data_IF_243138672893
#
_entry.id   IF_243138672893
#
_cell.length_a   1.000
_cell.length_b   1.000
_cell.length_c   1.000
_cell.angle_alpha   90.00
_cell.angle_beta   90.00
_cell.angle_gamma   90.00
#
_symmetry.space_group_name_H-M   'P 1'
#
loop_
_entity.id
_entity.type
_entity.pdbx_description
1 polymer ?
#
# COMPACT_ATOMS: atom_id res chain seq x y z
N UNK A 1 -17.74 17.15 11.17
CA UNK A 1 -16.05 16.47 10.19
C UNK A 1 -15.44 17.43 9.76
N UNK A 2 -13.95 16.91 10.26
CA UNK A 2 -13.04 18.04 9.80
C UNK A 2 -12.40 17.76 8.52
N UNK A 3 -12.37 18.65 7.54
CA UNK A 3 -12.03 18.62 6.27
C UNK A 3 -10.77 18.15 6.67
N UNK A 4 -9.66 17.65 7.24
CA UNK A 4 -8.01 17.71 7.10
C UNK A 4 -8.22 16.20 7.77
N UNK A 5 -8.79 15.38 8.02
CA UNK A 5 -9.19 14.33 7.89
C UNK A 5 -10.24 13.51 7.18
N UNK A 6 -9.64 12.14 6.53
CA UNK A 6 -10.27 11.38 5.75
C UNK A 6 -11.00 10.73 5.89
N UNK A 7 -12.26 10.70 5.45
CA UNK A 7 -13.68 10.35 5.38
C UNK A 7 -13.51 9.13 5.99
N UNK A 8 -12.96 8.27 5.31
CA UNK A 8 -12.73 6.57 5.95
C UNK A 8 -12.86 6.62 7.15
N UNK A 9 -11.57 7.19 7.65
CA UNK A 9 -10.88 7.67 8.95
C UNK A 9 -12.36 8.07 10.03
N UNK A 10 -13.03 8.33 9.35
CA UNK A 10 -14.20 9.11 10.61
C UNK A 10 -14.89 8.21 10.44
N UNK A 11 -15.49 7.66 9.33
CA UNK A 11 -16.44 6.14 9.39
C UNK A 11 -15.90 5.25 9.89
N UNK A 12 -14.54 4.61 9.94
CA UNK A 12 -14.14 3.95 10.97
C UNK A 12 -13.98 3.54 12.11
N UNK A 13 -13.50 5.11 12.67
CA UNK A 13 -13.83 5.45 14.42
C UNK A 13 -15.10 5.78 14.98
N UNK A 14 -16.40 6.12 14.01
CA UNK A 14 -17.66 5.83 14.53
C UNK A 14 -18.14 4.89 14.28
N UNK A 15 -17.62 4.05 13.51
CA UNK A 15 -18.42 2.42 13.78
C UNK A 15 -18.06 1.34 14.73
N UNK A 16 -18.93 0.55 15.23
CA UNK A 16 -18.80 -0.41 16.07
C UNK A 16 -17.84 -1.49 15.70
N UNK A 17 -17.24 -1.84 16.64
CA UNK A 17 -15.73 -2.89 16.56
C UNK A 17 -16.26 -3.94 15.69
N UNK A 18 -17.26 -4.75 16.33
CA UNK A 18 -18.31 -6.27 15.62
C UNK A 18 -18.64 -6.00 13.90
N UNK A 19 -18.71 -4.25 13.72
CA UNK A 19 -18.66 -4.45 12.30
C UNK A 19 -17.49 -3.71 11.43
N UNK A 20 -16.57 -3.09 12.41
CA UNK A 20 -15.57 -2.72 11.64
C UNK A 20 -14.42 -4.14 11.19
N UNK A 21 -14.39 -4.81 12.38
CA UNK A 21 -13.58 -5.98 12.08
C UNK A 21 -13.77 -6.86 11.25
N UNK A 22 -15.43 -6.64 10.67
CA UNK A 22 -15.70 -7.52 9.08
C UNK A 22 -15.14 -7.25 8.13
N UNK A 23 -14.77 -5.64 7.92
CA UNK A 23 -14.71 -4.67 7.00
C UNK A 23 -12.85 -4.27 6.85
N UNK A 24 -12.10 -5.42 6.23
CA UNK A 24 -10.78 -4.86 6.00
C UNK A 24 -10.21 -3.76 5.84
N UNK A 25 -11.05 -2.76 5.08
CA UNK A 25 -10.75 -1.71 4.61
C UNK A 25 -11.27 -0.29 5.97
N UNK A 26 -12.00 -0.79 6.41
CA UNK A 26 -12.76 -0.15 7.67
C UNK A 26 -11.54 -0.57 9.33
N UNK A 27 -11.03 -1.96 9.03
CA UNK A 27 -10.07 -1.97 10.26
C UNK A 27 -8.82 -1.73 9.80
N UNK A 28 -8.27 -1.82 8.86
CA UNK A 28 -6.69 -1.20 8.72
C UNK A 28 -6.58 -0.34 9.63
N UNK A 29 -5.51 -0.55 9.79
CA UNK A 29 -4.20 0.73 10.94
C UNK A 29 -5.49 0.54 12.42
N UNK A 30 -6.36 0.36 12.86
CA UNK A 30 -6.68 0.29 14.31
C UNK A 30 -5.86 -0.97 15.11
N UNK A 31 -5.45 -0.98 16.21
CA UNK A 31 -4.90 -2.07 17.16
C UNK A 31 -6.56 -2.52 18.30
N UNK A 32 -6.58 -3.42 18.35
CA UNK A 32 -7.43 -3.57 19.80
C UNK A 32 -6.84 -3.39 21.21
N UNK A 33 -5.36 -3.92 20.76
CA UNK A 33 -4.62 -4.03 22.15
C UNK A 33 -4.42 -2.74 23.48
N UNK A 34 -4.20 -2.18 22.34
CA UNK A 34 -4.01 -0.58 22.96
C UNK A 34 -5.18 0.81 22.55
N UNK A 35 -6.22 0.27 21.39
CA UNK A 35 -7.20 1.15 20.99
C UNK A 35 -6.63 2.17 20.04
N UNK A 36 -5.46 1.87 19.29
CA UNK A 36 -5.11 3.44 18.94
C UNK A 36 -4.91 2.94 17.02
N UNK A 37 -4.88 3.96 16.92
CA UNK A 37 -4.96 3.99 15.34
C UNK A 37 -3.57 4.12 14.36
N UNK A 38 -3.20 3.53 13.92
CA UNK A 38 -1.99 4.10 12.60
C UNK A 38 -2.36 4.80 11.59
N UNK A 39 -1.82 6.03 11.57
CA UNK A 39 -2.45 7.19 10.37
C UNK A 39 -1.18 7.58 9.45
N UNK A 40 -1.66 7.88 8.54
CA UNK A 40 -0.74 8.87 7.80
C UNK A 40 -0.67 10.41 7.32
N UNK A 41 0.01 10.82 7.98
CA UNK A 41 -0.28 12.44 8.14
C UNK A 41 0.94 12.81 7.02
N UNK A 42 0.20 14.03 6.40
CA UNK A 42 1.03 14.79 5.19
C UNK A 42 1.23 16.32 6.21
N UNK A 43 2.42 17.33 6.02
CA UNK A 43 2.84 18.18 6.95
C UNK A 43 3.48 18.87 6.27
N UNK A 44 3.38 20.50 6.62
CA UNK A 44 3.95 21.56 5.66
C UNK A 44 5.33 21.91 6.63
N UNK A 45 5.83 21.18 7.74
CA UNK A 45 6.65 21.83 8.09
C UNK A 45 7.20 20.14 9.30
N UNK A 46 8.57 21.00 10.04
CA UNK A 46 8.48 19.81 11.15
C UNK A 46 7.62 19.35 12.29
N UNK A 47 7.39 18.10 12.41
CA UNK A 47 6.43 17.89 13.95
C UNK A 47 7.35 18.08 15.26
N UNK A 48 8.06 18.64 15.60
CA UNK A 48 9.22 18.63 16.74
C UNK A 48 8.32 19.47 17.94
N UNK A 49 7.85 20.17 17.52
CA UNK A 49 6.59 20.63 18.66
C UNK A 49 5.22 19.91 18.77
N UNK A 50 4.57 19.31 17.74
CA UNK A 50 3.75 18.29 18.20
C UNK A 50 3.87 17.43 18.59
N UNK A 51 5.16 16.58 18.49
CA UNK A 51 5.93 15.71 19.48
C UNK A 51 5.86 15.99 20.69
N UNK A 52 6.06 17.26 20.85
CA UNK A 52 6.41 17.32 22.31
C UNK A 52 5.25 17.68 23.51
N UNK A 53 3.77 17.77 22.79
CA UNK A 53 2.53 18.08 23.48
C UNK A 53 1.72 16.73 23.10
N UNK A 54 2.13 15.91 21.86
CA UNK A 54 1.50 14.78 21.81
C UNK A 54 2.24 13.58 22.22
N UNK A 55 2.43 12.95 23.40
CA UNK A 55 3.56 12.21 24.21
C UNK A 55 3.42 11.11 23.95
N UNK A 56 2.12 11.20 24.12
CA UNK A 56 1.24 9.22 23.63
C UNK A 56 1.12 8.60 22.50
N UNK A 57 1.53 9.36 21.75
CA UNK A 57 1.52 9.16 20.22
C UNK A 57 3.05 8.45 19.34
N UNK A 58 3.16 7.59 18.87
CA UNK A 58 4.51 7.19 18.53
C UNK A 58 4.51 7.96 16.50
N UNK A 59 5.51 8.75 16.63
CA UNK A 59 5.82 9.46 15.05
C UNK A 59 6.84 8.60 14.50
N UNK A 60 6.89 8.18 13.51
CA UNK A 60 7.68 7.34 12.32
C UNK A 60 7.91 8.82 11.48
N UNK A 61 8.62 9.18 10.88
CA UNK A 61 9.14 10.21 9.97
C UNK A 61 9.51 9.19 8.33
N UNK A 62 9.20 9.94 7.53
CA UNK A 62 9.17 9.41 6.36
C UNK A 62 9.74 10.46 5.63
N UNK A 63 10.07 10.30 4.27
CA UNK A 63 10.72 11.49 3.08
C UNK A 63 9.77 11.90 2.96
N UNK A 64 9.61 13.40 2.39
CA UNK A 64 8.55 14.30 1.55
C UNK A 64 8.04 14.89 2.47
N UNK A 65 7.78 15.01 3.89
CA UNK A 65 7.29 15.43 4.70
C UNK A 65 5.80 14.71 5.20
N UNK A 66 5.86 13.18 4.92
CA UNK A 66 5.55 12.31 5.40
C UNK A 66 5.48 11.85 6.91
N UNK A 67 4.92 11.39 7.60
CA UNK A 67 4.79 10.85 8.89
C UNK A 67 3.75 9.28 8.90
N UNK A 68 4.43 8.26 9.60
CA UNK A 68 3.28 7.91 10.39
C UNK A 68 2.79 8.37 11.46
N UNK A 69 1.55 8.03 12.33
CA UNK A 69 1.24 8.65 13.92
C UNK A 69 0.51 7.34 14.31
N UNK A 70 0.64 6.35 15.03
CA UNK A 70 -0.08 5.52 16.09
C UNK A 70 -0.53 6.62 17.27
N UNK A 71 -1.64 6.62 17.19
CA UNK A 71 -2.24 7.32 18.36
C UNK A 71 -4.25 7.07 18.69
N UNK A 72 -4.59 8.00 19.67
CA UNK A 72 -5.86 6.91 19.72
C UNK A 72 -6.78 8.38 18.75
N UNK A 73 -8.38 8.22 19.13
CA UNK A 73 -9.06 9.32 17.88
C UNK A 73 -9.14 10.27 17.81
N UNK A 74 -9.28 10.02 19.54
CA UNK A 74 -9.46 12.14 20.40
C UNK A 74 -8.28 12.69 20.15
N UNK A 75 -7.02 12.01 20.05
CA UNK A 75 -5.49 12.67 19.41
C UNK A 75 -5.75 13.12 18.08
N UNK A 76 -5.91 12.41 17.09
CA UNK A 76 -6.51 12.94 15.83
C UNK A 76 -7.30 13.71 15.34
N UNK A 77 -8.04 13.78 16.68
CA UNK A 77 -8.85 14.99 15.65
C UNK A 77 -8.29 16.38 16.22
N UNK A 78 -7.82 16.42 17.72
CA UNK A 78 -6.62 17.62 17.54
C UNK A 78 -5.73 17.43 16.82
N UNK A 79 -4.87 16.66 16.51
CA UNK A 79 -3.64 16.89 15.75
C UNK A 79 -4.49 17.38 14.39
N UNK A 80 -5.06 17.22 13.63
CA UNK A 80 -5.82 17.84 12.93
C UNK A 80 -6.40 19.24 12.71
N UNK A 81 -6.29 19.65 14.26
CA UNK A 81 -6.30 21.42 14.42
C UNK A 81 -5.16 22.24 14.06
N UNK A 82 -3.82 21.53 14.39
CA UNK A 82 -2.98 21.96 14.19
C UNK A 82 -2.24 22.86 13.05
N UNK A 83 -1.53 23.92 12.81
CA UNK A 83 -1.97 24.44 11.97
C UNK A 83 -0.44 23.53 10.75
N UNK A 84 0.59 22.65 11.26
CA UNK A 84 1.73 21.78 10.49
C UNK A 84 0.76 20.84 9.65
N UNK A 85 -0.28 20.32 10.16
CA UNK A 85 -1.17 19.19 9.37
C UNK A 85 -1.35 19.83 8.58
N UNK A 86 -1.42 19.15 7.11
CA UNK A 86 -2.18 19.71 5.93
C UNK A 86 -3.47 18.39 5.91
N UNK A 87 -3.02 17.37 5.50
CA UNK A 87 -3.96 16.06 5.62
C UNK A 87 -4.09 14.91 6.54
N UNK A 88 -4.76 14.18 6.96
CA UNK A 88 -4.50 13.21 7.77
C UNK A 88 -5.33 11.32 6.80
N UNK A 89 -4.61 10.71 6.76
CA UNK A 89 -5.34 9.84 6.09
C UNK A 89 -4.96 8.50 7.02
N UNK A 90 -5.73 7.08 6.94
CA UNK A 90 -5.75 5.64 7.46
C UNK A 90 -5.29 4.99 6.63
N UNK A 91 -4.14 4.24 6.68
CA UNK A 91 -3.80 2.89 5.99
C UNK A 91 -5.01 2.00 5.20
N UNK A 92 -4.28 1.72 3.88
CA UNK A 92 -5.59 0.75 3.12
C UNK A 92 -4.46 -1.01 3.55
N UNK A 93 -5.96 -1.82 3.14
CA UNK A 93 -5.54 -3.08 2.77
C UNK A 93 -5.39 -2.94 1.65
N UNK A 94 -4.10 -4.20 1.60
CA UNK A 94 -3.37 -4.55 0.07
C UNK A 94 -3.62 -5.99 -0.33
N UNK A 95 -3.48 -6.60 -1.08
CA UNK A 95 -3.59 -8.05 -1.73
C UNK A 95 -2.16 -7.91 -2.54
N UNK A 96 -2.35 -9.62 -3.00
CA UNK A 96 -0.91 -10.12 -3.56
C UNK A 96 -1.71 -9.57 -5.15
N UNK A 97 -1.15 -9.41 -5.97
CA UNK A 97 -1.41 -9.43 -7.65
C UNK A 97 -0.08 -10.27 -8.56
N UNK A 98 -0.69 -11.02 -9.55
CA UNK A 98 0.16 -11.77 -9.95
C UNK A 98 0.12 -11.84 -11.38
N UNK A 99 1.36 -11.67 -12.46
CA UNK A 99 1.21 -12.52 -13.75
C UNK A 99 1.02 -12.05 -14.91
N UNK A 100 2.38 -11.93 -15.42
CA UNK A 100 2.63 -12.75 -17.34
C UNK A 100 3.19 -11.83 -18.25
N UNK A 101 4.61 -11.29 -18.06
CA UNK A 101 4.75 -9.70 -18.94
C UNK A 101 6.08 -9.88 -19.92
N UNK A 102 7.39 -10.97 -19.48
CA UNK A 102 8.63 -11.22 -20.01
C UNK A 102 8.82 -11.05 -21.30
N UNK A 103 7.46 -12.06 -22.71
CA UNK A 103 7.93 -11.75 -23.68
C UNK A 103 6.78 -10.46 -24.53
N UNK A 104 6.05 -10.00 -23.55
CA UNK A 104 5.19 -8.82 -24.22
C UNK A 104 5.78 -7.35 -23.64
N UNK A 105 6.83 -7.36 -22.56
CA UNK A 105 7.74 -6.30 -22.31
C UNK A 105 8.98 -5.61 -23.28
N UNK A 106 9.10 -6.57 -24.17
CA UNK A 106 10.75 -6.97 -25.12
C UNK A 106 12.03 -6.75 -23.90
N UNK A 107 11.73 -7.11 -22.99
CA UNK A 107 13.03 -7.22 -22.54
C UNK A 107 14.22 -8.17 -23.20
N UNK A 108 13.93 -8.97 -23.86
CA UNK A 108 15.01 -9.83 -24.66
C UNK A 108 15.82 -8.88 -25.43
N UNK A 109 14.88 -7.88 -26.20
CA UNK A 109 15.67 -6.71 -27.04
C UNK A 109 16.43 -5.97 -26.59
N UNK A 110 16.05 -5.45 -25.18
CA UNK A 110 17.09 -4.87 -24.17
C UNK A 110 18.18 -4.76 -24.17
N UNK A 111 18.30 -6.05 -23.89
CA UNK A 111 19.65 -7.34 -23.03
C UNK A 111 20.29 -7.42 -24.13
N UNK A 112 20.16 -7.46 -25.60
CA UNK A 112 20.93 -7.85 -26.50
C UNK A 112 21.61 -7.11 -26.86
N UNK A 113 22.97 -7.12 -26.60
CA UNK A 113 24.35 -6.32 -26.99
C UNK A 113 24.30 -6.09 -28.48
N UNK A 114 23.51 -6.44 -29.46
CA UNK A 114 23.33 -6.26 -30.66
C UNK A 114 22.40 -5.06 -31.08
N UNK A 115 21.51 -5.08 -29.98
CA UNK A 115 20.94 -2.92 -30.35
C UNK A 115 21.78 -1.71 -29.69
N UNK A 116 21.05 -0.65 -30.17
CA UNK A 116 21.51 0.72 -29.50
C UNK A 116 21.38 0.68 -28.53
N UNK A 117 20.70 0.14 -27.41
CA UNK A 117 21.07 -0.30 -25.83
C UNK A 117 21.95 -0.87 -25.18
N UNK A 118 22.97 -1.98 -26.25
CA UNK A 118 24.17 -2.21 -25.65
C UNK A 118 23.96 -3.08 -24.47
N UNK A 119 23.03 -4.10 -24.36
CA UNK A 119 23.47 -5.48 -23.22
C UNK A 119 23.10 -4.54 -22.04
N UNK A 120 21.75 -3.82 -21.77
CA UNK A 120 21.48 -3.11 -20.58
C UNK A 120 20.99 -4.95 -19.51
N UNK A 121 22.20 -4.79 -18.48
CA UNK A 121 21.67 -5.93 -17.35
C UNK A 121 21.21 -5.36 -16.10
N UNK A 122 21.33 -4.05 -15.72
CA UNK A 122 20.49 -3.70 -14.67
C UNK A 122 22.07 -3.35 -13.84
N UNK A 123 23.27 -4.09 -14.16
CA UNK A 123 24.81 -3.12 -13.52
C UNK A 123 24.52 -1.59 -12.94
N UNK A 124 25.42 -1.65 -11.76
CA UNK A 124 25.29 -0.22 -11.29
C UNK A 124 23.78 0.64 -10.86
N UNK A 125 22.86 -0.71 -10.77
CA UNK A 125 21.24 -0.11 -10.60
C UNK A 125 20.98 -1.17 -9.40
N UNK A 126 19.99 0.14 -8.30
CA UNK A 126 19.51 -1.40 -7.71
C UNK A 126 17.90 -1.71 -7.71
N UNK A 127 17.52 -2.95 -8.10
CA UNK A 127 16.33 -3.81 -8.03
C UNK A 127 15.82 -3.68 -6.24
N UNK A 128 15.11 -3.10 -6.18
CA UNK A 128 14.70 -2.77 -4.91
C UNK A 128 12.69 -4.37 -5.18
N UNK A 129 12.67 -5.11 -4.04
CA UNK A 129 11.22 -5.86 -3.91
C UNK A 129 11.20 -5.68 -2.66
N UNK A 130 9.78 -5.37 -2.67
CA UNK A 130 8.39 -5.16 -1.50
C UNK A 130 7.22 -6.12 -1.57
N UNK A 131 7.77 -7.12 -0.59
CA UNK A 131 6.74 -8.48 -0.84
C UNK A 131 6.64 -9.15 0.10
N UNK A 132 6.13 -10.66 0.29
CA UNK A 132 5.81 -11.43 0.89
C UNK A 132 7.37 -12.28 1.82
N UNK A 133 8.52 -12.15 0.96
CA UNK A 133 9.92 -12.39 1.91
C UNK A 133 10.87 -12.79 0.77
N UNK A 134 11.90 -13.49 0.85
CA UNK A 134 12.97 -13.84 -0.40
C UNK A 134 13.17 -15.04 0.38
N UNK A 135 13.69 -16.61 -0.32
CA UNK A 135 14.39 -17.28 -0.30
C UNK A 135 15.90 -17.10 -0.34
N UNK A 136 16.87 -16.56 0.40
CA UNK A 136 18.14 -16.36 0.13
C UNK A 136 19.17 -16.79 -0.22
N UNK A 137 18.79 -18.57 -0.13
CA UNK A 137 19.43 -19.67 -0.57
C UNK A 137 19.43 -19.76 -2.08
N UNK A 138 18.47 -19.33 -2.77
CA UNK A 138 18.05 -19.57 -4.08
C UNK A 138 19.47 -18.78 -4.66
N UNK A 139 19.97 -19.56 -5.72
CA UNK A 139 21.09 -19.18 -6.65
C UNK A 139 20.93 -18.46 -8.02
N UNK A 140 19.95 -17.72 -8.14
CA UNK A 140 19.26 -16.67 -8.83
C UNK A 140 20.01 -15.27 -8.53
N UNK A 141 20.12 -15.57 -6.65
CA UNK A 141 20.36 -14.19 -6.16
C UNK A 141 21.26 -14.31 -5.68
N UNK A 142 22.13 -15.47 -5.67
CA UNK A 142 23.77 -15.05 -5.66
C UNK A 142 24.72 -14.81 -7.14
N UNK A 143 25.99 -14.55 -6.89
CA UNK A 143 26.83 -14.31 -7.54
C UNK A 143 27.26 -15.54 -8.17
N UNK A 144 28.76 -15.70 -8.85
CA UNK A 144 29.38 -16.52 -9.45
C UNK A 144 30.05 -17.36 -8.43
N UNK A 145 30.48 -16.22 -7.29
CA UNK A 145 31.53 -16.92 -6.49
C UNK A 145 30.22 -17.84 -5.10
N UNK A 146 28.73 -17.47 -5.41
CA UNK A 146 28.09 -18.31 -4.28
C UNK A 146 27.95 -17.27 -3.30
N UNK A 147 28.35 -15.55 -3.30
CA UNK A 147 28.09 -14.74 -2.35
C UNK A 147 26.61 -14.22 -3.00
N UNK A 148 25.72 -13.55 -2.09
CA UNK A 148 24.65 -13.07 -2.27
C UNK A 148 24.87 -11.77 -2.83
N UNK A 149 23.92 -11.25 -3.94
CA UNK A 149 23.42 -9.85 -4.25
C UNK A 149 22.87 -9.07 -3.79
N UNK A 150 22.36 -9.59 -2.93
CA UNK A 150 21.44 -8.85 -1.60
C UNK A 150 22.31 -7.79 -0.96
N UNK A 151 22.22 -6.44 -1.47
CA UNK A 151 22.78 -5.58 -0.37
C UNK A 151 22.45 -5.21 1.04
N UNK A 152 21.09 -5.67 1.00
CA UNK A 152 20.21 -5.47 2.15
C UNK A 152 18.79 -5.98 1.82
N UNK A 153 18.76 -6.70 3.36
CA UNK A 153 17.56 -7.07 3.35
C UNK A 153 16.58 -6.46 4.99
N UNK A 154 15.83 -5.91 5.13
CA UNK A 154 14.64 -5.72 5.58
C UNK A 154 13.65 -6.84 5.96
N UNK A 155 13.36 -7.42 6.91
CA UNK A 155 12.41 -8.12 7.56
C UNK A 155 11.07 -7.30 8.47
N UNK A 156 9.99 -6.77 8.07
CA UNK A 156 9.21 -6.25 8.43
C UNK A 156 8.86 -7.29 9.78
N UNK A 157 8.49 -8.01 9.95
CA UNK A 157 8.02 -9.07 10.72
C UNK A 157 8.63 -8.84 11.84
N UNK A 158 9.77 -9.01 11.81
CA UNK A 158 10.69 -9.36 13.33
C UNK A 158 11.17 -7.93 13.71
N UNK A 159 11.45 -6.50 12.53
CA UNK A 159 11.87 -5.40 12.22
C UNK A 159 13.60 -5.48 12.20
N UNK A 160 14.18 -6.69 11.96
CA UNK A 160 15.35 -6.65 11.78
C UNK A 160 15.90 -6.24 10.14
N UNK A 161 17.10 -5.72 10.56
CA UNK A 161 17.88 -5.33 8.95
C UNK A 161 18.81 -6.47 8.66
N UNK A 162 19.12 -7.21 7.92
CA UNK A 162 20.20 -7.60 7.56
C UNK A 162 21.49 -7.44 6.43
N UNK A 163 22.68 -6.98 6.49
CA UNK A 163 23.52 -6.38 5.33
C UNK A 163 24.08 -7.59 4.56
N UNK A 164 24.50 -7.37 3.71
CA UNK A 164 25.00 -8.17 2.55
C UNK A 164 26.10 -8.85 3.38
N UNK A 165 27.08 -8.96 4.32
CA UNK A 165 27.72 -9.53 4.93
C UNK A 165 26.90 -10.27 6.14
N UNK A 166 26.19 -10.38 6.65
CA UNK A 166 25.18 -10.98 7.75
C UNK A 166 24.85 -12.02 7.15
N UNK A 167 24.10 -11.72 5.49
CA UNK A 167 23.25 -12.85 4.56
C UNK A 167 24.40 -13.76 4.66
N UNK A 168 25.44 -13.33 3.77
CA UNK A 168 27.03 -14.84 3.46
C UNK A 168 27.35 -15.15 4.74
N UNK A 169 27.33 -14.70 5.61
CA UNK A 169 27.34 -15.48 7.20
C UNK A 169 26.38 -16.77 7.12
N UNK A 170 25.09 -16.04 7.14
CA UNK A 170 23.86 -16.84 7.88
C UNK A 170 24.48 -17.75 6.55
N UNK A 171 23.97 -17.99 5.12
CA UNK A 171 24.38 -19.17 4.47
C UNK A 171 25.50 -19.48 4.17
N UNK A 172 26.23 -19.40 5.01
CA UNK A 172 27.92 -20.09 5.60
C UNK A 172 27.36 -21.33 6.44
N UNK A 173 26.55 -20.55 7.39
CA UNK A 173 26.23 -21.57 8.54
C UNK A 173 25.10 -22.32 8.50
N UNK A 174 24.31 -21.90 7.36
CA UNK A 174 22.86 -22.58 6.58
C UNK A 174 23.41 -23.98 5.85
N UNK A 175 24.67 -23.55 5.04
CA UNK A 175 24.90 -24.48 4.31
C UNK A 175 25.96 -25.88 5.28
N UNK A 176 26.71 -25.46 5.89
CA UNK A 176 27.55 -26.07 7.07
C UNK A 176 26.20 -27.14 8.01
N UNK A 177 25.05 -26.79 8.34
CA UNK A 177 24.10 -27.16 9.04
C UNK A 177 23.60 -26.86 10.80
N UNK A 178 24.53 -25.50 10.49
CA UNK A 178 24.78 -24.65 11.97
C UNK A 178 23.34 -24.02 12.13
N UNK A 179 22.53 -23.49 10.74
CA UNK A 179 21.36 -22.88 11.08
C UNK A 179 20.31 -23.45 10.29
N UNK A 180 19.15 -23.67 10.67
CA UNK A 180 18.13 -24.44 10.35
C UNK A 180 17.48 -23.62 9.80
N UNK A 181 17.22 -22.41 10.07
CA UNK A 181 16.03 -21.52 9.09
C UNK A 181 16.42 -20.13 8.67
N UNK A 182 16.00 -19.66 7.42
CA UNK A 182 17.01 -18.70 6.94
C UNK A 182 15.79 -17.31 7.44
N UNK A 183 16.37 -16.06 7.50
CA UNK A 183 15.57 -15.17 7.44
C UNK A 183 14.81 -14.78 6.64
N UNK A 184 13.59 -13.78 6.86
CA UNK A 184 12.80 -13.32 5.50
C UNK A 184 12.02 -14.65 5.09
N UNK A 185 12.14 -15.59 5.44
CA UNK A 185 11.52 -16.47 4.09
C UNK A 185 10.31 -16.45 3.87
N UNK A 186 10.13 -16.84 2.63
CA UNK A 186 8.85 -16.22 1.70
C UNK A 186 8.30 -17.62 1.82
N UNK A 187 6.93 -17.53 2.49
CA UNK A 187 6.14 -18.61 2.94
C UNK A 187 5.03 -18.72 1.94
N UNK A 188 4.78 -17.68 1.07
CA UNK A 188 3.97 -17.94 -0.51
C UNK A 188 4.34 -18.12 -1.49
N UNK A 189 6.04 -17.72 -1.57
CA UNK A 189 6.35 -18.16 -2.65
C UNK A 189 6.22 -16.66 -3.86
N UNK A 190 5.17 -15.76 -3.44
CA UNK A 190 5.52 -14.73 -4.54
C UNK A 190 6.26 -13.92 -4.64
N UNK A 191 7.04 -13.58 -3.16
CA UNK A 191 7.81 -12.52 -3.39
C UNK A 191 8.86 -12.92 -4.38
N UNK A 192 9.47 -14.18 -3.29
CA UNK A 192 10.43 -14.89 -4.51
C UNK A 192 10.38 -15.04 -5.88
N UNK A 193 9.01 -15.39 -6.67
CA UNK A 193 9.17 -15.47 -8.15
C UNK A 193 8.92 -13.97 -8.50
N UNK A 194 8.49 -12.95 -8.11
CA UNK A 194 8.47 -11.71 -8.26
C UNK A 194 9.81 -11.09 -8.32
N UNK A 195 10.74 -11.47 -7.45
CA UNK A 195 12.51 -11.24 -7.28
C UNK A 195 13.37 -12.08 -8.84
N UNK A 196 13.08 -13.41 -8.77
CA UNK A 196 13.56 -14.19 -9.79
C UNK A 196 13.05 -12.94 -11.29
N UNK A 197 12.12 -12.80 -11.55
CA UNK A 197 11.45 -12.26 -12.76
C UNK A 197 12.57 -10.86 -12.56
N UNK A 198 12.01 -10.28 -11.29
CA UNK A 198 12.49 -8.76 -11.51
C UNK A 198 14.10 -8.63 -11.93
N UNK A 199 15.00 -9.58 -10.79
CA UNK A 199 16.25 -9.32 -10.84
C UNK A 199 16.99 -10.74 -10.63
N UNK A 200 16.49 -11.85 -10.89
CA UNK A 200 16.90 -13.00 -10.61
C UNK A 200 18.08 -13.08 -11.61
N UNK A 201 19.19 -13.71 -11.60
CA UNK A 201 20.41 -14.39 -12.73
C UNK A 201 19.56 -14.57 -13.78
N UNK A 202 18.21 -14.91 -14.09
CA UNK A 202 17.45 -15.45 -15.28
C UNK A 202 16.93 -13.88 -15.46
N UNK A 203 16.42 -12.95 -14.60
CA UNK A 203 15.47 -12.11 -14.44
C UNK A 203 15.48 -11.06 -15.83
N UNK A 204 15.21 -10.06 -16.15
CA UNK A 204 15.49 -9.01 -16.53
C UNK A 204 16.74 -7.88 -16.17
N UNK A 205 16.50 -7.98 -14.74
CA UNK A 205 18.16 -6.75 -14.10
C UNK A 205 18.90 -7.64 -13.36
N UNK A 206 19.50 -8.98 -14.37
CA UNK A 206 20.39 -9.88 -13.96
C UNK A 206 21.69 -9.18 -13.14
N UNK A 207 22.20 -8.28 -13.63
CA UNK A 207 23.61 -8.11 -12.81
C UNK A 207 23.38 -6.96 -12.03
N UNK A 208 21.91 -6.38 -11.24
CA UNK A 208 21.69 -5.28 -10.52
C UNK A 208 21.98 -5.92 -9.14
N UNK A 209 22.09 -4.77 -8.28
CA UNK A 209 22.17 -5.33 -6.84
C UNK A 209 20.59 -5.04 -6.00
N UNK A 210 20.55 -5.64 -5.37
CA UNK A 210 19.43 -6.18 -4.91
C UNK A 210 18.98 -5.32 -3.34
N UNK A 211 17.95 -5.09 -3.09
CA UNK A 211 17.16 -4.74 -1.67
C UNK A 211 16.13 -5.41 -1.48
N UNK A 212 15.96 -6.22 -0.75
CA UNK A 212 14.78 -6.34 0.21
C UNK A 212 13.94 -5.98 1.11
N UNK A 213 13.12 -5.92 0.93
CA UNK A 213 11.66 -5.28 2.35
C UNK A 213 10.63 -6.74 2.24
N UNK A 214 10.86 -7.70 3.18
CA UNK A 214 9.41 -8.51 3.44
C UNK A 214 8.92 -7.37 4.40
N UNK A 215 7.90 -7.50 3.69
CA UNK A 215 6.33 -6.94 4.62
C UNK A 215 5.67 -8.03 5.47
N UNK A 216 5.48 -7.41 6.33
CA UNK A 216 4.73 -8.18 7.60
C UNK A 216 4.04 -7.32 8.44
N UNK A 217 3.50 -8.16 9.41
CA UNK A 217 2.70 -7.11 10.62
C UNK A 217 2.88 -7.92 11.74
N UNK A 218 3.41 -7.48 12.85
CA UNK A 218 3.96 -8.02 14.31
C UNK A 218 2.35 -8.49 14.83
N UNK A 219 1.06 -7.86 14.60
CA UNK A 219 -0.06 -7.94 14.85
C UNK A 219 -0.68 -9.30 14.82
N UNK A 220 -0.17 -10.05 13.61
CA UNK A 220 -0.87 -11.12 12.76
C UNK A 220 -2.18 -10.84 12.14
N UNK A 221 -2.17 -9.39 11.66
CA UNK A 221 -3.58 -9.07 10.61
C UNK A 221 -3.13 -9.93 9.37
N UNK A 222 -4.16 -10.53 8.83
CA UNK A 222 -4.20 -11.27 7.30
C UNK A 222 -3.77 -10.23 5.80
N UNK A 223 -3.82 -8.98 6.26
CA UNK A 223 -3.27 -7.99 5.24
C UNK A 223 -2.72 -7.37 5.44
N UNK A 224 -2.02 -6.17 4.30
CA UNK A 224 -0.84 -5.61 4.09
C UNK A 224 -1.50 -4.24 4.27
N UNK A 225 -0.78 -3.15 4.50
CA UNK A 225 -1.18 -1.74 4.88
C UNK A 225 -0.51 -0.96 3.92
N UNK A 226 -0.98 0.22 3.43
CA UNK A 226 -0.32 1.07 2.70
C UNK A 226 0.89 1.67 3.24
N UNK A 227 0.87 1.66 4.83
CA UNK A 227 1.97 2.35 5.98
C UNK A 227 3.42 1.49 5.61
N UNK A 228 3.13 0.23 5.39
CA UNK A 228 3.96 -0.72 5.49
C UNK A 228 4.67 -0.73 4.07
N UNK A 229 3.82 -0.43 2.87
CA UNK A 229 4.77 -0.35 1.65
C UNK A 229 5.43 1.42 1.56
N UNK A 230 4.49 2.24 2.29
CA UNK A 230 5.43 3.70 2.71
C UNK A 230 6.50 3.31 3.09
N UNK A 231 7.01 2.69 4.38
CA UNK A 231 8.30 2.48 5.29
C UNK A 231 9.03 1.62 4.41
N UNK A 232 8.33 0.51 3.59
CA UNK A 232 9.17 -0.31 2.37
C UNK A 232 9.88 0.82 1.40
N UNK A 233 9.09 1.70 1.09
CA UNK A 233 9.56 2.95 -0.29
C UNK A 233 10.78 3.78 0.71
N UNK A 234 10.12 4.44 1.83
CA UNK A 234 11.27 4.82 2.32
C UNK A 234 12.28 4.32 2.64
N UNK A 235 12.19 2.83 2.99
CA UNK A 235 13.99 2.22 3.36
C UNK A 235 14.68 2.03 2.20
N UNK A 236 14.07 1.76 0.69
CA UNK A 236 14.69 1.17 0.23
C UNK A 236 15.49 3.02 -0.53
N UNK A 237 14.47 3.84 -0.89
CA UNK A 237 15.39 5.55 -1.17
C UNK A 237 16.18 5.58 -0.36
N UNK A 238 16.56 5.64 0.79
CA UNK A 238 17.47 5.97 1.63
C UNK A 238 18.47 5.03 1.37
N UNK A 239 18.35 3.57 1.79
CA UNK A 239 19.32 3.09 1.44
C UNK A 239 20.09 3.20 -0.09
N UNK A 240 19.26 3.59 -1.22
CA UNK A 240 19.48 3.66 -2.50
C UNK A 240 20.59 5.12 -2.47
N UNK A 241 20.24 6.40 -1.83
CA UNK A 241 21.24 7.41 -1.24
C UNK A 241 22.26 6.59 -0.94
N UNK A 242 22.71 6.15 0.33
CA UNK A 242 23.31 5.51 0.75
C UNK A 242 24.30 4.82 0.18
N UNK A 243 23.89 4.12 -0.94
CA UNK A 243 24.71 2.80 -1.72
C UNK A 243 25.44 4.38 -2.77
N UNK A 244 24.84 5.79 -3.08
CA UNK A 244 25.01 6.20 -4.45
C UNK A 244 24.61 5.48 -6.05
N UNK A 245 23.35 5.05 -5.41
CA UNK A 245 23.02 4.08 -6.46
C UNK A 245 21.57 4.48 -6.94
N UNK A 246 20.91 4.68 -8.26
CA UNK A 246 19.66 4.83 -8.14
C UNK A 246 19.13 3.18 -8.16
N UNK A 247 17.72 3.23 -7.84
CA UNK A 247 17.11 2.06 -7.38
C UNK A 247 15.40 2.45 -8.33
N UNK A 248 15.30 0.87 -8.29
CA UNK A 248 13.77 0.30 -9.63
C UNK A 248 13.54 0.14 -8.30
N UNK A 249 12.11 0.28 -7.73
CA UNK A 249 11.26 -0.16 -6.64
C UNK A 249 9.92 -1.14 -7.49
N UNK A 250 10.13 -2.43 -6.88
CA UNK A 250 8.99 -3.26 -8.00
C UNK A 250 7.69 -3.05 -6.38
N UNK A 251 6.68 -3.25 -6.31
CA UNK A 251 5.54 -3.36 -5.90
C UNK A 251 4.47 -3.96 -6.42
N UNK A 252 4.21 -5.29 -6.30
CA UNK A 252 3.40 -6.22 -6.44
C UNK A 252 2.31 -6.93 -5.58
N UNK A 253 1.71 -5.66 -4.97
CA UNK A 253 0.55 -5.35 -4.13
C UNK A 253 -0.35 -3.98 -4.53
N UNK A 254 -1.88 -4.50 -4.44
CA UNK A 254 -2.73 -3.32 -4.96
C UNK A 254 -3.68 -3.50 -3.97
N UNK A 255 -4.72 -3.09 -4.17
CA UNK A 255 -6.07 -2.47 -3.86
C UNK A 255 -6.59 -2.02 -4.60
N UNK A 256 -8.31 -2.29 -4.90
CA UNK A 256 -9.31 -1.24 -5.74
C UNK A 256 -9.83 -0.15 -5.03
N UNK A 257 -9.00 0.46 -3.74
CA UNK A 257 -9.61 1.59 -2.99
C UNK A 257 -9.09 2.66 -3.47
N UNK A 258 -10.58 3.80 -3.46
CA UNK A 258 -10.06 5.01 -3.55
C UNK A 258 -10.78 5.15 -5.12
N UNK A 259 -10.36 6.72 -5.43
CA UNK A 259 -11.06 7.37 -6.69
C UNK A 259 -10.29 7.09 -8.44
N UNK A 260 -9.37 6.52 -7.89
CA UNK A 260 -8.30 6.19 -9.18
C UNK A 260 -7.97 7.03 -10.06
N UNK A 261 -7.98 8.31 -9.29
CA UNK A 261 -7.38 9.44 -9.80
C UNK A 261 -5.77 10.23 -9.30
N UNK A 262 -5.14 8.78 -8.13
CA UNK A 262 -3.60 9.15 -8.32
C UNK A 262 -3.53 10.40 -6.84
N UNK A 263 -4.90 10.60 -6.36
CA UNK A 263 -4.89 11.56 -5.67
C UNK A 263 -5.00 11.27 -3.68
N UNK A 264 -5.12 10.22 -3.72
CA UNK A 264 -4.59 9.78 -2.41
C UNK A 264 -3.28 10.09 -1.62
N UNK A 265 -3.11 10.36 -0.49
CA UNK A 265 -2.04 10.15 0.51
C UNK A 265 -1.05 9.68 -0.17
N UNK A 266 -1.30 8.25 -0.42
CA UNK A 266 0.26 6.67 -0.55
C UNK A 266 0.22 7.61 -1.94
N UNK A 267 -0.67 8.02 -2.97
CA UNK A 267 -0.23 7.68 -4.30
C UNK A 267 0.61 8.92 -4.21
N UNK A 268 0.31 10.46 -3.84
CA UNK A 268 0.75 11.51 -3.50
C UNK A 268 2.40 10.98 -3.23
N UNK A 269 2.56 10.28 -1.93
CA UNK A 269 3.69 10.13 -1.84
C UNK A 269 4.36 9.65 -2.35
N UNK A 270 3.96 8.59 -3.38
CA UNK A 270 5.11 7.61 -4.40
C UNK A 270 5.48 8.62 -5.47
N UNK A 271 4.47 9.65 -6.07
CA UNK A 271 5.00 10.77 -6.77
C UNK A 271 6.04 11.44 -6.79
N UNK A 272 5.50 12.05 -5.16
CA UNK A 272 7.03 13.13 -4.30
C UNK A 272 8.09 12.23 -4.45
N UNK A 273 8.34 11.06 -4.41
CA UNK A 273 9.17 9.74 -3.99
C UNK A 273 10.11 10.43 -6.06
N UNK A 274 9.01 10.11 -6.66
CA UNK A 274 9.88 9.62 -7.60
C UNK A 274 10.05 11.36 -8.21
N UNK A 275 9.31 12.37 -8.33
CA UNK A 275 10.00 13.60 -8.56
C UNK A 275 10.80 13.99 -7.87
N UNK A 276 11.59 13.75 -6.43
CA UNK A 276 12.43 14.20 -5.46
C UNK A 276 13.64 13.24 -5.73
N UNK A 277 13.59 11.72 -5.78
CA UNK A 277 14.62 10.75 -5.67
C UNK A 277 15.04 10.58 -7.31
N UNK A 278 16.20 9.92 -6.91
CA UNK A 278 16.49 8.89 -8.47
C UNK A 278 16.32 7.74 -8.31
N UNK A 279 15.08 7.57 -8.07
CA UNK A 279 14.22 5.98 -8.71
C UNK A 279 12.95 6.28 -9.46
N UNK A 280 12.49 4.65 -9.54
CA UNK A 280 11.51 4.54 -10.32
C UNK A 280 10.68 3.36 -9.61
N UNK A 281 9.08 3.72 -8.94
CA UNK A 281 8.61 3.13 -8.47
C UNK A 281 7.22 2.48 -9.60
N UNK A 282 7.67 0.93 -9.71
CA UNK A 282 6.79 0.31 -10.50
C UNK A 282 5.40 -0.49 -9.48
N UNK A 283 4.05 -0.22 -9.75
CA UNK A 283 3.23 -0.86 -9.02
C UNK A 283 2.20 -2.05 -9.88
N UNK A 284 2.34 -2.88 -9.66
CA UNK A 284 0.82 -4.04 -10.38
C UNK A 284 -0.66 -3.09 -10.32
N UNK A 285 -0.97 -3.35 -11.64
CA UNK A 285 -2.37 -2.60 -11.70
C UNK A 285 -3.16 -3.57 -11.30
N UNK A 286 -3.14 -4.59 -10.45
CA UNK A 286 -4.43 -5.78 -10.38
C UNK A 286 -4.56 -6.78 -11.26
N UNK A 287 -5.31 -7.93 -10.67
CA UNK A 287 -5.39 -8.77 -11.63
C UNK A 287 -7.15 -9.16 -11.46
N UNK A 288 -8.44 -8.07 -11.33
CA UNK A 288 -9.08 -8.06 -11.68
C UNK A 288 -10.40 -7.43 -12.45
N UNK A 289 -9.02 -7.49 -13.58
CA UNK A 289 -9.80 -7.17 -15.19
C UNK A 289 -10.68 -7.54 -15.82
N UNK A 290 -11.16 -8.70 -15.45
CA UNK A 290 -12.11 -9.34 -15.51
C UNK A 290 -13.49 -9.90 -14.14
N UNK A 291 -12.91 -9.27 -13.49
CA UNK A 291 -14.18 -9.11 -11.73
C UNK A 291 -15.26 -8.54 -11.90
N UNK A 292 -15.23 -7.76 -12.86
CA UNK A 292 -16.31 -6.86 -12.55
C UNK A 292 -16.59 -5.56 -11.73
N UNK A 293 -15.43 -5.66 -11.23
CA UNK A 293 -15.58 -4.74 -9.65
C UNK A 293 -15.75 -2.99 -9.25
N UNK A 294 -16.06 -2.84 -10.91
CA UNK A 294 -15.47 -1.48 -11.23
C UNK A 294 -16.06 -0.96 -12.56
N UNK A 295 -17.27 0.20 -12.30
CA UNK A 295 -18.20 1.07 -13.47
C UNK A 295 -17.70 2.15 -13.24
N UNK A 296 -17.81 2.76 -14.48
CA UNK A 296 -17.61 3.75 -14.94
C UNK A 296 -18.89 4.46 -15.92
N UNK A 297 -19.40 5.96 -15.56
CA UNK A 297 -20.53 6.20 -16.40
C UNK A 297 -20.87 7.66 -16.06
N UNK A 298 -21.25 8.12 -17.20
CA UNK A 298 -21.60 9.82 -17.12
C UNK A 298 -23.19 9.84 -16.70
N UNK A 299 -23.63 11.05 -15.88
CA UNK A 299 -24.55 11.42 -15.29
C UNK A 299 -24.97 12.71 -16.06
N UNK A 300 -26.21 12.35 -16.81
CA UNK A 300 -26.57 14.30 -17.47
C UNK A 300 -27.61 14.65 -16.37
N UNK A 301 -27.76 16.28 -15.84
CA UNK A 301 -28.63 16.82 -14.87
C UNK A 301 -30.23 16.03 -15.71
N UNK A 302 -30.61 16.09 -14.90
CA UNK A 302 -31.78 16.00 -14.79
C UNK A 302 -32.66 14.24 -15.50
N UNK A 303 -31.08 13.11 -15.53
CA UNK A 303 -31.62 11.81 -16.00
C UNK A 303 -31.00 11.09 -14.57
N UNK A 304 -31.30 9.57 -14.74
CA UNK A 304 -30.80 8.71 -13.62
C UNK A 304 -30.48 7.54 -14.56
N UNK A 305 -29.40 7.18 -14.14
CA UNK A 305 -28.32 6.37 -14.22
C UNK A 305 -28.42 5.12 -13.30
N UNK A 306 -29.05 3.63 -13.18
CA UNK A 306 -29.78 2.79 -13.28
C UNK A 306 -28.77 1.38 -13.03
N UNK A 307 -27.75 1.13 -12.35
CA UNK A 307 -26.59 0.45 -12.55
C UNK A 307 -27.32 -1.05 -11.43
N UNK A 308 -26.94 -2.50 -12.35
CA UNK A 308 -27.43 -3.69 -11.54
C UNK A 308 -25.92 -4.00 -10.90
N UNK A 309 -25.44 -4.42 -9.10
CA UNK A 309 -24.66 -4.86 -8.50
C UNK A 309 -25.37 -6.09 -8.77
N UNK A 310 -24.05 -6.70 -9.15
CA UNK A 310 -24.19 -8.47 -8.74
C UNK A 310 -23.42 -8.84 -7.84
N UNK A 311 -24.28 -9.32 -6.18
CA UNK A 311 -23.40 -9.80 -5.24
C UNK A 311 -23.36 -11.27 -5.16
N UNK A 312 -22.22 -11.70 -5.50
CA UNK A 312 -21.44 -13.30 -5.39
C UNK A 312 -22.13 -14.10 -4.54
N UNK A 313 -22.40 -14.81 -4.50
CA UNK A 313 -23.30 -16.33 -3.47
C UNK A 313 -22.13 -16.20 -2.53
N UNK A 314 -22.50 -16.35 -1.48
CA UNK A 314 -21.40 -16.51 0.08
C UNK A 314 -20.51 -15.00 0.25
N UNK A 315 -20.90 -14.24 -0.42
CA UNK A 315 -20.09 -12.87 -0.04
C UNK A 315 -21.48 -11.90 1.18
N UNK A 316 -20.37 -12.11 2.68
CA UNK A 316 -21.28 -11.97 3.64
C UNK A 316 -21.65 -10.29 3.61
N UNK A 317 -20.56 -9.85 2.67
CA UNK A 317 -20.47 -7.90 3.28
C UNK A 317 -19.49 -7.83 1.81
N UNK A 318 -20.72 -6.30 1.34
CA UNK A 318 -19.66 -5.61 0.12
C UNK A 318 -19.36 -4.15 0.48
N UNK A 319 -17.98 -3.37 0.19
CA UNK A 319 -17.86 -1.87 0.27
C UNK A 319 -18.32 -1.64 -1.32
N UNK A 320 -19.39 -0.56 -1.44
CA UNK A 320 -19.17 0.22 -2.35
C UNK A 320 -18.86 1.53 -2.26
N UNK A 321 -17.75 1.98 -3.16
CA UNK A 321 -17.47 3.42 -3.45
C UNK A 321 -17.84 4.01 -4.54
N UNK A 322 -18.63 5.16 -4.40
CA UNK A 322 -18.73 5.77 -5.48
C UNK A 322 -18.61 7.73 -4.88
N UNK A 323 -17.68 7.51 -6.55
CA UNK A 323 -16.82 8.49 -6.62
C UNK A 323 -17.77 9.35 -7.63
N UNK A 324 -17.65 10.77 -7.42
CA UNK A 324 -17.88 11.47 -8.51
C UNK A 324 -17.74 13.46 -8.11
N UNK A 325 -17.80 14.12 -9.07
CA UNK A 325 -17.27 15.69 -8.63
C UNK A 325 -17.53 16.17 -7.62
N UNK A 326 -16.87 16.78 -7.23
CA UNK A 326 -17.43 17.65 -5.54
C UNK A 326 -18.22 18.71 -6.30
N UNK A 327 -18.67 19.04 -7.03
CA UNK A 327 -19.33 20.54 -7.46
C UNK A 327 -20.48 19.55 -8.17
N UNK A 328 -20.95 18.32 -8.02
CA UNK A 328 -21.95 17.47 -8.80
C UNK A 328 -22.41 17.21 -7.52
N UNK A 329 -24.01 17.45 -7.60
CA UNK A 329 -24.94 16.99 -7.04
C UNK A 329 -26.12 15.84 -7.51
N UNK A 330 -25.64 15.05 -6.71
CA UNK A 330 -26.07 13.63 -7.13
C UNK A 330 -27.35 12.80 -6.03
N UNK A 331 -28.32 11.98 -6.10
CA UNK A 331 -28.45 11.48 -5.15
C UNK A 331 -28.91 10.15 -5.58
N UNK A 332 -27.96 9.49 -4.84
CA UNK A 332 -27.99 8.02 -4.95
C UNK A 332 -28.65 7.29 -3.95
N UNK A 333 -29.50 6.50 -4.89
CA UNK A 333 -30.86 5.36 -4.07
C UNK A 333 -29.93 3.84 -4.26
N UNK A 334 -29.71 3.22 -3.22
CA UNK A 334 -30.12 1.61 -3.43
C UNK A 334 -31.46 1.02 -3.24
N UNK A 335 -31.55 -0.19 -4.06
CA UNK A 335 -32.70 -0.60 -4.25
C UNK A 335 -32.08 -2.01 -3.71
N UNK A 336 -33.03 -2.79 -2.35
CA UNK A 336 -32.76 -4.15 -2.88
C UNK A 336 -33.15 -5.23 -3.67
N UNK A 337 -33.05 -6.52 -3.78
CA UNK A 337 -33.54 -7.20 -4.41
C UNK A 337 -35.13 -7.65 -4.03
N UNK A 338 -35.28 -7.25 -2.89
CA UNK A 338 -36.59 -7.22 -2.25
C UNK A 338 -37.48 -5.78 -2.60
N UNK A 339 -37.52 -4.89 -3.57
CA UNK A 339 -37.54 -3.84 -3.68
C UNK A 339 -37.48 -2.58 -3.16
N UNK A 340 -37.07 -3.23 -1.50
CA UNK A 340 -36.99 -1.91 -0.91
C UNK A 340 -35.87 -0.94 -1.60
N UNK A 341 -36.17 0.45 -0.87
CA UNK A 341 -35.24 1.46 -0.88
C UNK A 341 -34.30 2.29 -0.10
N UNK A 342 -33.24 2.38 -0.03
CA UNK A 342 -32.56 3.52 0.75
C UNK A 342 -32.21 4.85 -0.08
N UNK A 343 -32.48 5.84 0.21
CA UNK A 343 -31.66 7.09 -0.18
C UNK A 343 -30.60 7.32 0.55
N UNK A 344 -29.60 7.59 0.18
CA UNK A 344 -27.83 8.13 0.69
C UNK A 344 -28.41 9.66 0.43
N UNK A 345 -28.73 10.33 1.18
CA UNK A 345 -28.49 12.12 0.96
C UNK A 345 -27.66 12.47 1.59
N UNK A 346 -27.20 13.43 0.60
CA UNK A 346 -25.57 14.46 0.85
C UNK A 346 -25.88 15.05 2.22
N UNK A 347 -27.09 15.46 2.18
CA UNK A 347 -27.53 16.51 3.79
C UNK A 347 -27.12 15.79 4.83
N UNK A 348 -26.89 14.85 5.12
CA UNK A 348 -26.38 13.92 6.19
C UNK A 348 -25.14 13.68 6.40
N UNK A 349 -24.30 14.84 6.33
CA UNK A 349 -22.67 14.52 6.26
C UNK A 349 -22.87 13.53 7.46
N UNK A 350 -22.08 12.29 7.52
CA UNK A 350 -21.57 11.47 8.68
C UNK A 350 -22.05 10.15 8.23
N UNK A 351 -21.95 9.11 9.61
CA UNK A 351 -22.22 7.13 8.92
C UNK A 351 -23.65 7.45 9.81
N UNK A 352 -24.00 7.23 8.61
CA UNK A 352 -25.98 6.53 8.77
C UNK A 352 -25.95 5.10 8.95
N UNK A 353 -26.18 4.81 9.85
CA UNK A 353 -26.57 3.25 9.59
C UNK A 353 -28.18 2.88 9.40
N UNK A 354 -28.32 1.60 8.88
CA UNK A 354 -29.30 1.67 7.78
C UNK A 354 -29.96 -0.01 8.16
N UNK A 355 -31.34 -0.27 8.30
CA UNK A 355 -31.44 -1.73 8.60
C UNK A 355 -32.45 -1.88 7.54
N UNK A 356 -32.39 -2.54 6.59
CA UNK A 356 -33.30 -3.27 5.07
C UNK A 356 -33.70 -5.02 5.47
N UNK A 357 -34.53 -4.99 6.44
CA UNK A 357 -34.48 -6.63 6.50
C UNK A 357 -33.19 -7.23 7.39
N UNK A 358 -32.91 -7.92 6.33
CA UNK A 358 -31.58 -8.67 6.68
C UNK A 358 -30.20 -8.22 6.42
N UNK A 359 -30.47 -6.69 5.44
CA UNK A 359 -29.00 -6.48 5.45
C UNK A 359 -28.86 -5.02 6.16
N UNK A 360 -27.07 -4.97 7.06
CA UNK A 360 -27.26 -3.75 7.85
C UNK A 360 -26.18 -2.93 6.84
N UNK A 361 -26.57 -1.89 6.48
CA UNK A 361 -25.95 -0.82 5.92
C UNK A 361 -25.31 0.49 6.48
N UNK A 362 -23.78 0.81 6.23
CA UNK A 362 -23.57 1.75 7.12
C UNK A 362 -23.25 2.62 5.99
N UNK A 363 -23.70 4.13 5.70
CA UNK A 363 -23.24 4.72 4.73
C UNK A 363 -22.62 5.93 4.96
N UNK A 364 -21.73 6.40 4.72
CA UNK A 364 -21.33 7.82 4.94
C UNK A 364 -20.89 8.74 3.51
N UNK A 365 -21.39 9.99 3.41
CA UNK A 365 -20.94 10.76 2.56
C UNK A 365 -20.31 11.85 2.62
N UNK A 366 -18.85 11.84 2.18
CA UNK A 366 -18.20 13.19 1.66
C UNK A 366 -18.05 14.19 0.67
N UNK A 367 -17.76 15.51 0.94
CA UNK A 367 -17.32 16.59 0.38
C UNK A 367 -16.17 16.70 0.52
N UNK A 368 -14.94 16.06 -0.04
CA UNK A 368 -13.59 16.58 0.17
C UNK A 368 -13.18 17.40 -0.39
N UNK A 369 -12.06 18.26 0.33
CA UNK A 369 -11.52 18.79 -1.16
C UNK A 369 -10.33 18.24 -1.70
N UNK A 370 -10.09 18.10 -3.48
CA UNK A 370 -8.59 17.73 -3.72
C UNK A 370 -7.71 18.80 -3.36
N UNK A 371 -6.88 17.93 -2.85
CA UNK A 371 -5.22 19.15 -2.43
C UNK A 371 -4.92 19.01 -3.75
N UNK A 372 -4.81 20.27 -5.03
CA UNK A 372 -4.02 20.25 -5.61
C UNK A 372 -3.34 20.60 -5.23
N UNK A 373 -1.81 19.88 -5.61
CA UNK A 373 -0.27 20.40 -5.38
C UNK A 373 0.44 21.60 -6.45
#
# INVERSE_FOLDING_TARGET
MNPRIENLLQISADTSEDIRQQVPDMDAGFDDSDRKWEIIVKTAGSLDRIRSIYTNAEFTQLLCGYWIVRTTIDSIEALATEPEIIFIEKPKALYFELYAAKSEACVNVAKAEETQYGGVTGKGVLVAVIDSGIDIENGEFLDDSGKTRIKTLWDQTTGITYSDKEINSILEDYRNGAVKTLPARDVTGHGNEVAVIACGRSGVASDADIIIVKLGNSGGNAYIRTTQIMKGVDYCIRKAIEYSQPVAVNISYGGTYGNHEGSSIFEMFIDDCCSTYRCSICIGVGNEGEGRTHYSGQLVSGNVLDEELAIGDYEPQISIQIWKRAMDNARIELIAPTGERLVISERNAGVVHHNIKNMRIVSGIWTGTILYG
#
